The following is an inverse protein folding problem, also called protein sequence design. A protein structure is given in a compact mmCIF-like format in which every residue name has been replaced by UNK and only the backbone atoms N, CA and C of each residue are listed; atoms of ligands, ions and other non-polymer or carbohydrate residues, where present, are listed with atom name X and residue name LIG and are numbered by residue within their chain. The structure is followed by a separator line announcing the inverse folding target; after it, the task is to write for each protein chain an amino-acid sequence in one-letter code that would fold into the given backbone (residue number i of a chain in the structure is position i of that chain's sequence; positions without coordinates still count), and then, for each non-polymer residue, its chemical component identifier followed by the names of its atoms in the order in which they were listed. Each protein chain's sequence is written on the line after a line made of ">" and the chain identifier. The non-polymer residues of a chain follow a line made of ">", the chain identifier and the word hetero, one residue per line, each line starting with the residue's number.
data_IF_720618724697
#
_entry.id   IF_720618724697
#
_cell.length_a   1.000
_cell.length_b   1.000
_cell.length_c   1.000
_cell.angle_alpha   90.00
_cell.angle_beta   90.00
_cell.angle_gamma   90.00
#
_symmetry.space_group_name_H-M   'P 1'
#
loop_
_entity.id
_entity.type
_entity.pdbx_description
1 polymer ?
#
# COMPACT_ATOMS: atom_id res chain seq x y z
N UNK A 1 24.52 9.79 13.28
CA UNK A 1 25.54 9.94 12.00
C UNK A 1 27.08 9.88 12.58
N UNK A 2 28.17 8.76 12.50
CA UNK A 2 29.06 8.91 12.71
C UNK A 2 30.11 10.15 13.03
N UNK A 3 30.02 10.94 12.07
CA UNK A 3 30.59 12.13 11.50
C UNK A 3 30.05 13.35 13.04
N UNK A 4 28.96 13.59 12.65
CA UNK A 4 28.05 14.76 13.55
C UNK A 4 27.68 14.36 14.65
N UNK A 5 27.00 13.13 15.16
CA UNK A 5 26.45 13.13 16.24
C UNK A 5 27.23 12.64 17.50
N UNK A 6 28.59 13.30 17.12
CA UNK A 6 29.64 13.17 18.61
C UNK A 6 29.50 15.05 18.60
N UNK A 7 29.43 15.93 17.85
CA UNK A 7 29.74 17.28 17.74
C UNK A 7 28.61 17.88 18.73
N UNK A 8 28.77 18.86 20.09
CA UNK A 8 27.88 19.53 20.75
C UNK A 8 26.73 20.13 19.75
N UNK A 9 25.30 20.39 19.78
CA UNK A 9 24.32 20.79 18.76
C UNK A 9 24.74 22.30 18.06
N UNK A 10 24.86 23.29 19.20
CA UNK A 10 25.79 24.62 18.82
C UNK A 10 26.82 24.61 17.75
N UNK A 11 27.96 23.68 17.47
CA UNK A 11 29.04 23.44 16.67
C UNK A 11 28.51 22.81 15.55
N UNK A 12 27.28 22.48 15.41
CA UNK A 12 27.00 21.82 13.55
C UNK A 12 26.84 23.23 12.80
N UNK A 13 27.33 22.97 11.78
CA UNK A 13 27.10 23.77 10.66
C UNK A 13 26.89 23.52 9.26
N UNK A 14 26.38 24.16 8.52
CA UNK A 14 25.69 23.77 7.12
C UNK A 14 26.73 23.42 6.60
N UNK A 15 27.80 23.92 6.14
CA UNK A 15 29.26 23.51 5.67
C UNK A 15 29.36 21.68 5.91
N UNK A 16 29.15 21.59 7.35
CA UNK A 16 29.83 20.21 7.50
C UNK A 16 28.60 19.31 7.12
N UNK A 17 27.45 19.30 7.51
CA UNK A 17 26.68 18.42 7.36
C UNK A 17 26.17 18.53 5.69
N UNK A 18 26.86 19.22 4.81
CA UNK A 18 26.53 18.94 3.21
C UNK A 18 27.87 18.45 3.24
N UNK A 19 29.17 18.36 3.61
CA UNK A 19 30.15 17.16 3.62
C UNK A 19 29.48 15.49 3.76
N UNK A 20 28.75 15.70 5.00
CA UNK A 20 28.96 14.42 5.38
C UNK A 20 27.86 14.13 4.51
N UNK A 21 26.96 14.05 3.74
CA UNK A 21 25.59 13.64 3.03
C UNK A 21 26.28 13.75 1.28
N UNK A 22 27.58 14.29 0.96
CA UNK A 22 28.04 14.79 -0.82
C UNK A 22 27.73 13.36 -0.79
N UNK A 23 28.69 12.27 -0.45
CA UNK A 23 28.78 11.02 -0.80
C UNK A 23 27.69 10.15 -1.09
N UNK A 24 26.24 10.56 -0.37
CA UNK A 24 25.40 10.31 -1.02
C UNK A 24 24.58 10.84 -1.77
N UNK A 25 24.57 12.18 -2.22
CA UNK A 25 24.55 12.76 -3.61
C UNK A 25 25.02 12.22 -4.67
N UNK A 26 26.69 11.94 -4.57
CA UNK A 26 27.15 10.76 -5.70
C UNK A 26 26.84 9.53 -5.93
N UNK A 27 25.93 9.19 -5.06
CA UNK A 27 25.46 7.55 -4.98
C UNK A 27 23.75 7.96 -5.54
N UNK A 28 23.72 9.25 -6.12
CA UNK A 28 22.19 9.13 -6.28
C UNK A 28 21.10 9.05 -5.61
N UNK A 29 21.89 8.85 -3.86
CA UNK A 29 20.47 8.68 -2.95
C UNK A 29 19.61 10.10 -2.49
N UNK A 30 19.13 10.76 -3.70
CA UNK A 30 18.65 11.92 -3.02
C UNK A 30 17.57 11.78 -2.27
N UNK A 31 16.42 10.58 -1.98
CA UNK A 31 15.27 10.41 -1.28
C UNK A 31 15.98 9.82 0.44
N UNK A 32 17.04 9.58 0.03
CA UNK A 32 17.56 9.03 1.36
C UNK A 32 18.28 10.55 2.09
N UNK A 33 18.88 11.52 1.37
CA UNK A 33 19.44 12.79 1.65
C UNK A 33 18.34 13.64 1.95
N UNK A 34 16.85 13.81 1.07
CA UNK A 34 15.87 14.39 1.52
C UNK A 34 15.48 14.00 3.11
N UNK A 35 15.28 12.89 3.69
CA UNK A 35 14.72 11.97 4.18
C UNK A 35 15.33 12.75 5.68
N UNK A 36 17.03 12.58 5.62
CA UNK A 36 17.86 12.85 6.92
C UNK A 36 17.81 14.05 7.01
N UNK A 37 17.92 15.22 5.83
CA UNK A 37 17.64 16.59 5.65
C UNK A 37 16.71 16.83 6.63
N UNK A 38 15.51 16.24 6.19
CA UNK A 38 14.31 16.72 7.09
C UNK A 38 14.22 15.92 8.37
N UNK A 39 14.86 15.02 9.02
CA UNK A 39 14.98 14.80 10.28
C UNK A 39 15.75 15.49 11.14
N UNK A 40 17.32 16.23 10.43
CA UNK A 40 18.41 17.02 11.09
C UNK A 40 17.38 18.49 11.17
N UNK A 41 16.59 18.48 10.62
CA UNK A 41 16.41 19.99 10.52
C UNK A 41 15.04 19.92 11.90
N UNK A 42 14.30 18.90 11.71
CA UNK A 42 13.68 18.65 13.15
C UNK A 42 14.24 18.68 14.44
N UNK A 43 15.88 18.19 14.31
CA UNK A 43 15.91 18.27 15.49
C UNK A 43 16.88 19.81 15.88
N UNK A 44 16.77 20.36 15.14
CA UNK A 44 17.46 21.67 15.10
C UNK A 44 16.29 22.62 15.64
N UNK A 45 15.15 22.47 14.92
CA UNK A 45 14.18 23.22 14.91
C UNK A 45 13.66 23.16 16.41
N UNK A 46 13.56 21.95 17.17
CA UNK A 46 13.72 21.59 18.35
C UNK A 46 14.24 22.07 19.56
N UNK A 47 15.27 21.81 19.31
CA UNK A 47 16.83 22.68 19.93
C UNK A 47 16.76 24.31 19.91
N UNK A 48 16.15 25.04 19.25
CA UNK A 48 15.65 26.19 19.16
C UNK A 48 14.40 26.20 19.91
N UNK A 49 13.79 25.85 19.77
CA UNK A 49 12.16 26.13 20.66
C UNK A 49 11.91 25.48 21.72
N UNK A 50 13.31 25.10 22.53
CA UNK A 50 13.53 24.44 23.74
C UNK A 50 14.92 25.28 24.55
N UNK A 51 15.30 26.26 23.54
CA UNK A 51 16.24 27.32 24.25
C UNK A 51 17.76 26.25 24.40
N UNK A 52 17.73 25.62 23.62
CA UNK A 52 19.25 25.13 23.34
C UNK A 52 20.50 25.54 22.63
N UNK A 53 19.81 26.43 21.35
CA UNK A 53 20.22 27.30 20.76
C UNK A 53 19.13 28.38 19.70
N UNK A 54 20.11 29.18 19.67
CA UNK A 54 19.25 31.02 19.17
C UNK A 54 18.59 30.77 17.79
N UNK A 55 19.22 29.68 16.97
CA UNK A 55 19.21 29.82 15.31
C UNK A 55 19.39 28.17 14.87
N UNK A 56 18.61 28.10 14.04
CA UNK A 56 18.53 27.17 13.24
C UNK A 56 19.26 27.00 11.87
N UNK A 57 20.73 26.61 11.56
CA UNK A 57 22.08 26.80 11.03
C UNK A 57 21.24 25.84 9.88
N UNK A 58 20.63 25.13 9.87
CA UNK A 58 20.07 23.85 9.10
C UNK A 58 18.82 23.89 8.30
N UNK A 59 18.22 25.34 8.31
CA UNK A 59 16.59 25.48 8.30
C UNK A 59 16.14 25.44 6.96
N UNK A 60 17.17 25.19 5.66
CA UNK A 60 16.80 25.24 4.30
C UNK A 60 17.88 24.50 3.56
N UNK A 61 18.34 23.45 3.85
CA UNK A 61 19.95 22.59 3.93
C UNK A 61 19.50 21.96 2.88
N UNK A 62 17.98 20.92 2.92
CA UNK A 62 17.71 20.20 1.38
C UNK A 62 17.38 21.14 0.31
N UNK A 63 17.75 22.29 0.33
CA UNK A 63 18.20 23.12 -0.70
C UNK A 63 19.38 23.11 -1.64
N UNK A 64 20.31 22.45 -0.82
CA UNK A 64 21.72 22.22 -0.77
C UNK A 64 22.01 21.45 -1.64
N UNK A 65 21.06 20.40 -2.15
CA UNK A 65 20.97 18.93 -2.70
C UNK A 65 19.91 19.16 -3.95
N UNK A 66 20.04 18.26 -4.82
CA UNK A 66 19.12 17.75 -6.00
C UNK A 66 17.77 17.40 -5.16
N UNK A 67 16.98 17.62 -5.78
CA UNK A 67 15.47 17.02 -5.41
C UNK A 67 15.26 16.64 -6.30
N UNK A 68 15.05 15.28 -5.43
CA UNK A 68 14.60 13.72 -6.29
C UNK A 68 13.89 13.62 -7.04
N UNK A 69 13.55 13.04 -8.10
CA UNK A 69 12.53 13.14 -9.20
C UNK A 69 11.62 12.23 -8.65
N UNK A 70 10.24 12.73 -8.74
CA UNK A 70 9.00 11.97 -8.41
C UNK A 70 9.07 10.66 -9.13
N UNK A 71 8.99 9.30 -8.58
CA UNK A 71 8.63 8.35 -9.29
C UNK A 71 7.06 7.97 -8.91
N UNK A 72 6.21 7.53 -10.02
CA UNK A 72 5.59 6.91 -10.03
C UNK A 72 5.59 5.49 -9.39
N UNK A 73 4.36 4.58 -8.83
CA UNK A 73 4.67 3.37 -8.25
C UNK A 73 4.80 2.72 -9.51
N UNK A 74 5.68 1.38 -9.93
CA UNK A 74 5.06 0.56 -11.33
C UNK A 74 3.71 0.03 -10.79
N UNK A 75 3.10 0.18 -12.39
CA UNK A 75 1.89 -0.24 -12.00
C UNK A 75 1.72 -0.92 -14.12
N UNK A 76 1.03 -1.82 -13.99
CA UNK A 76 0.17 -2.18 -15.07
C UNK A 76 -0.53 -1.38 -15.79
N UNK A 77 -0.89 -1.29 -17.22
CA UNK A 77 -1.82 -0.95 -17.83
C UNK A 77 -3.25 -1.86 -17.85
N UNK A 78 -4.52 -1.41 -18.38
CA UNK A 78 -5.49 -1.97 -18.09
C UNK A 78 -5.17 -3.23 -18.94
N UNK A 79 -4.68 -3.65 -19.94
CA UNK A 79 -5.01 -4.25 -21.00
C UNK A 79 -4.16 -5.70 -20.48
N UNK A 80 -2.78 -5.35 -19.80
CA UNK A 80 -2.09 -6.60 -18.91
C UNK A 80 -2.85 -6.90 -18.23
N UNK A 81 -3.90 -6.82 -17.31
CA UNK A 81 -5.04 -7.66 -16.05
C UNK A 81 -4.71 -8.84 -16.81
N UNK A 82 -5.08 -9.36 -18.10
CA UNK A 82 -5.64 -10.80 -18.65
C UNK A 82 -3.97 -11.68 -18.29
N UNK A 83 -2.95 -10.87 -18.47
CA UNK A 83 -1.92 -11.67 -18.57
C UNK A 83 -1.23 -11.74 -16.84
N UNK A 84 -1.96 -10.90 -16.21
CA UNK A 84 -1.13 -10.87 -14.65
C UNK A 84 -2.37 -11.90 -13.88
N UNK A 85 -3.27 -12.09 -14.48
CA UNK A 85 -4.61 -12.90 -13.68
C UNK A 85 -4.19 -14.86 -14.10
N UNK A 86 -3.38 -14.86 -15.68
CA UNK A 86 -2.91 -16.19 -16.13
C UNK A 86 -1.62 -16.10 -15.62
N UNK A 87 -0.58 -15.60 -15.32
CA UNK A 87 0.43 -15.44 -14.60
C UNK A 87 0.59 -16.14 -13.14
N UNK A 88 -0.45 -15.18 -12.42
CA UNK A 88 -0.77 -15.77 -11.12
C UNK A 88 -1.46 -16.94 -10.81
N UNK A 89 -2.01 -17.60 -11.48
CA UNK A 89 -3.09 -18.96 -11.90
C UNK A 89 -1.96 -20.27 -11.68
N UNK A 90 -0.95 -19.53 -12.69
CA UNK A 90 -0.04 -20.78 -13.03
C UNK A 90 1.81 -21.09 -12.22
N UNK A 91 1.21 -19.80 -11.46
CA UNK A 91 2.26 -18.92 -10.04
C UNK A 91 3.10 -20.32 -9.46
N UNK A 92 4.04 -20.95 -9.31
CA UNK A 92 4.70 -21.46 -8.27
C UNK A 92 4.59 -20.53 -6.94
N UNK A 93 3.43 -20.54 -6.32
CA UNK A 93 3.63 -19.70 -5.26
C UNK A 93 2.44 -20.05 -3.96
N UNK A 94 2.59 -19.68 -3.01
CA UNK A 94 1.75 -20.79 -1.58
C UNK A 94 0.17 -20.19 -2.23
N UNK A 95 -0.42 -21.38 -1.63
CA UNK A 95 -2.48 -20.74 -2.02
C UNK A 95 -2.51 -19.54 -1.13
N UNK A 96 -2.22 -19.08 -0.25
CA UNK A 96 -2.31 -18.08 0.98
C UNK A 96 -1.74 -16.63 0.08
N UNK A 97 -0.68 -16.79 -0.36
CA UNK A 97 0.05 -15.64 -0.85
C UNK A 97 -0.57 -15.40 -2.12
N UNK A 98 -1.00 -16.55 -2.77
CA UNK A 98 -2.11 -16.25 -3.97
C UNK A 98 -3.26 -15.53 -4.01
N UNK A 99 -4.18 -15.87 -3.08
CA UNK A 99 -5.27 -15.78 -2.46
C UNK A 99 -5.36 -13.62 -1.93
N UNK A 100 -4.04 -13.98 -1.04
CA UNK A 100 -3.67 -12.32 -0.74
C UNK A 100 -3.10 -11.51 -1.90
N UNK A 101 -2.98 -11.73 -2.51
CA UNK A 101 -2.53 -10.69 -4.38
C UNK A 101 -4.28 -10.85 -4.70
N UNK A 102 -4.81 -11.66 -5.09
CA UNK A 102 -6.03 -11.65 -5.10
C UNK A 102 -6.99 -10.56 -4.57
N UNK A 103 -7.05 -11.20 -3.51
CA UNK A 103 -8.08 -10.04 -2.23
C UNK A 103 -7.21 -8.85 -2.27
N UNK A 104 -6.17 -8.79 -2.08
CA UNK A 104 -5.82 -6.87 -2.69
C UNK A 104 -6.18 -6.27 -3.88
N UNK A 105 -6.21 -7.25 -4.76
CA UNK A 105 -6.71 -6.80 -6.11
C UNK A 105 -7.96 -6.54 -6.34
N UNK A 106 -8.97 -7.49 -6.10
CA UNK A 106 -10.06 -7.30 -5.70
C UNK A 106 -10.87 -6.09 -4.80
N UNK A 107 -10.25 -6.24 -3.46
CA UNK A 107 -10.57 -5.25 -2.24
C UNK A 107 -9.71 -3.72 -3.08
N UNK A 108 -9.16 -3.57 -3.58
CA UNK A 108 -7.90 -1.89 -3.73
C UNK A 108 -7.88 -1.74 -2.32
N UNK A 109 -7.47 -2.67 -1.93
CA UNK A 109 -6.77 -2.05 -0.38
C UNK A 109 -5.04 -2.05 -0.77
N UNK A 110 -4.71 -1.03 0.62
CA UNK A 110 -3.25 -1.22 0.48
C UNK A 110 -2.19 -2.53 1.15
N UNK A 111 -1.02 -2.75 0.55
CA UNK A 111 -0.60 -4.21 1.15
C UNK A 111 -0.49 -3.80 2.64
N UNK A 112 -0.71 -3.10 3.60
CA UNK A 112 -0.69 -3.94 4.84
C UNK A 112 -2.07 -3.88 5.20
N UNK A 113 -2.82 -3.11 4.91
CA UNK A 113 -4.09 -3.46 5.37
C UNK A 113 -4.73 -4.81 4.81
N UNK A 114 -4.18 -5.37 3.56
CA UNK A 114 -4.42 -6.74 2.98
C UNK A 114 -3.67 -7.95 4.07
N UNK A 115 -2.21 -7.78 4.18
CA UNK A 115 -1.45 -8.18 5.18
C UNK A 115 -2.20 -8.62 6.69
N UNK A 116 -2.28 -7.72 7.26
CA UNK A 116 -3.03 -7.69 8.34
C UNK A 116 -4.14 -7.82 8.76
N UNK A 117 -5.11 -7.99 7.91
CA UNK A 117 -6.75 -8.39 7.44
C UNK A 117 -6.85 -9.60 8.57
N UNK A 118 -8.50 -9.59 9.17
CA UNK A 118 -8.58 -10.51 10.24
C UNK A 118 -10.34 -11.24 10.09
N UNK A 119 -10.22 -12.26 10.51
CA UNK A 119 -11.77 -12.98 10.23
C UNK A 119 -12.59 -12.26 11.26
N UNK A 120 -12.01 -11.02 12.18
CA UNK A 120 -13.29 -10.84 12.90
C UNK A 120 -14.11 -9.22 12.77
N UNK A 121 -13.14 -9.12 11.04
CA UNK A 121 -13.05 -7.86 10.68
C UNK A 121 -14.02 -7.60 9.92
N UNK A 122 -14.58 -9.15 9.21
CA UNK A 122 -15.43 -9.65 7.87
C UNK A 122 -16.79 -10.01 8.29
N UNK A 123 -17.59 -9.00 8.14
CA UNK A 123 -19.25 -9.55 8.22
C UNK A 123 -19.97 -9.98 7.07
N UNK A 124 -19.59 -11.10 6.77
CA UNK A 124 -20.56 -12.12 5.86
C UNK A 124 -21.77 -11.93 5.42
N UNK A 125 -22.83 -11.63 6.46
CA UNK A 125 -24.16 -11.02 6.60
C UNK A 125 -24.11 -9.97 5.41
N UNK A 126 -23.42 -8.50 6.02
CA UNK A 126 -23.48 -7.85 5.39
C UNK A 126 -22.17 -7.59 3.95
N UNK A 127 -21.85 -8.51 3.64
CA UNK A 127 -20.76 -8.52 3.13
C UNK A 127 -19.88 -7.69 2.74
N UNK A 128 -19.21 -7.22 4.24
CA UNK A 128 -18.46 -6.12 4.32
C UNK A 128 -17.12 -6.65 4.87
N UNK A 129 -15.93 -5.98 4.65
CA UNK A 129 -14.84 -5.62 5.33
C UNK A 129 -14.60 -4.34 6.02
N UNK A 130 -14.92 -4.60 7.26
CA UNK A 130 -14.50 -3.43 8.41
C UNK A 130 -12.98 -2.93 9.04
N UNK A 131 -12.39 -2.59 8.38
CA UNK A 131 -11.10 -1.75 8.74
C UNK A 131 -11.14 -0.71 9.79
N UNK A 132 -10.94 -1.58 11.00
CA UNK A 132 -10.56 -0.71 12.11
C UNK A 132 -10.10 0.58 12.11
N UNK A 133 -9.74 1.77 12.51
CA UNK A 133 -8.97 3.10 12.32
C UNK A 133 -7.54 3.22 12.78
N UNK A 134 -7.19 2.06 13.63
CA UNK A 134 -5.50 1.85 14.63
C UNK A 134 -5.12 1.17 13.08
N UNK A 135 -5.56 0.25 12.67
CA UNK A 135 -4.97 -0.48 11.08
C UNK A 135 -4.91 0.78 9.78
N UNK A 136 -5.85 1.33 10.10
CA UNK A 136 -5.63 2.69 8.68
C UNK A 136 -4.39 3.59 8.71
N UNK A 137 -3.78 3.56 7.53
CA UNK A 137 -2.77 5.00 7.65
C UNK A 137 -3.06 6.42 8.58
N UNK A 138 -4.94 6.75 7.61
CA UNK A 138 -5.31 8.12 8.10
C UNK A 138 -5.98 7.63 9.28
N UNK A 139 -6.14 6.67 10.25
CA UNK A 139 -6.34 6.83 11.86
C UNK A 139 -7.88 6.87 11.22
N UNK A 140 -8.76 6.63 10.71
CA UNK A 140 -10.21 6.72 9.96
C UNK A 140 -10.76 5.52 9.81
N UNK A 141 -11.52 4.95 10.16
CA UNK A 141 -12.08 3.41 9.84
C UNK A 141 -12.55 3.44 8.57
N UNK A 142 -12.37 2.54 8.00
CA UNK A 142 -12.75 2.03 6.01
C UNK A 142 -13.40 0.74 6.37
N UNK A 143 -14.64 0.60 5.66
CA UNK A 143 -15.86 0.30 5.40
C UNK A 143 -15.34 -0.66 3.67
N UNK A 144 -15.61 -1.73 3.41
CA UNK A 144 -14.78 -2.30 1.92
C UNK A 144 -16.16 -3.78 1.48
N UNK A 145 -16.77 -2.77 0.39
CA UNK A 145 -17.97 -3.73 0.31
C UNK A 145 -16.96 -5.36 -0.01
N UNK A 146 -17.58 -6.49 0.11
CA UNK A 146 -17.16 -7.42 -0.79
C UNK A 146 -18.23 -8.05 -2.00
N UNK A 147 -17.40 -8.66 -3.23
CA UNK A 147 -17.87 -8.52 -4.40
C UNK A 147 -18.39 -10.48 -3.67
N UNK A 148 -18.77 -11.36 -5.07
CA UNK A 148 -18.75 -12.70 -4.70
C UNK A 148 -17.87 -13.79 -4.73
N UNK A 149 -17.06 -12.83 -5.32
CA UNK A 149 -15.63 -13.44 -5.71
C UNK A 149 -14.43 -12.94 -4.69
N UNK A 150 -14.41 -12.12 -4.13
CA UNK A 150 -13.92 -12.20 -2.44
C UNK A 150 -14.62 -12.98 -1.57
N UNK A 151 -15.97 -12.95 -1.37
CA UNK A 151 -16.45 -14.23 -0.95
C UNK A 151 -15.92 -15.57 -0.87
N UNK A 152 -16.05 -15.63 -2.08
CA UNK A 152 -15.23 -17.12 -3.32
C UNK A 152 -13.61 -17.28 -1.92
N UNK A 153 -13.21 -16.27 -2.19
CA UNK A 153 -11.62 -16.08 -1.74
C UNK A 153 -11.46 -16.65 -0.26
N UNK A 154 -12.34 -15.90 0.21
CA UNK A 154 -12.39 -16.26 1.79
C UNK A 154 -12.76 -17.88 2.04
N UNK A 155 -13.70 -18.40 1.29
CA UNK A 155 -13.96 -19.85 1.71
C UNK A 155 -12.82 -20.56 1.28
N UNK A 156 -11.59 -20.49 0.16
CA UNK A 156 -10.98 -20.91 -0.37
C UNK A 156 -9.79 -20.96 0.95
N UNK A 157 -9.47 -20.08 1.43
CA UNK A 157 -8.74 -19.79 2.76
C UNK A 157 -9.04 -20.39 3.86
N UNK A 158 -10.39 -20.35 4.24
CA UNK A 158 -11.34 -20.81 5.01
C UNK A 158 -10.43 -22.22 6.16
N UNK A 159 -10.26 -22.97 5.67
CA UNK A 159 -9.46 -24.70 5.77
C UNK A 159 -8.28 -24.19 6.22
N UNK A 160 -7.33 -23.24 5.84
CA UNK A 160 -5.95 -22.80 6.01
C UNK A 160 -5.28 -21.85 7.33
N UNK A 161 -6.66 -21.04 6.91
CA UNK A 161 -6.47 -19.16 8.22
C UNK A 161 -7.31 -19.61 9.22
N UNK A 162 -8.67 -20.24 9.01
CA UNK A 162 -10.17 -19.85 9.84
C UNK A 162 -9.92 -20.39 11.31
N UNK A 163 -8.87 -20.43 11.69
CA UNK A 163 -8.09 -20.69 13.33
C UNK A 163 -7.15 -19.53 13.80
N UNK A 164 -6.70 -19.00 12.75
CA UNK A 164 -6.24 -17.76 12.85
C UNK A 164 -6.83 -16.65 13.31
N UNK A 165 -6.57 -15.39 13.74
CA UNK A 165 -6.58 -14.08 13.24
C UNK A 165 -6.56 -13.91 12.89
N UNK A 166 -5.76 -13.94 11.96
CA UNK A 166 -5.80 -13.00 10.36
C UNK A 166 -6.35 -14.52 9.17
N UNK A 167 -6.61 -13.49 8.17
CA UNK A 167 -7.10 -14.13 6.94
C UNK A 167 -5.28 -14.88 6.24
N UNK A 168 -4.64 -14.24 6.27
CA UNK A 168 -3.44 -14.24 5.42
C UNK A 168 -2.35 -14.38 7.57
N UNK A 169 -1.89 -15.62 7.94
CA UNK A 169 -1.14 -16.00 8.92
C UNK A 169 0.23 -16.30 8.63
N UNK A 170 0.97 -15.89 9.55
CA UNK A 170 2.30 -16.16 8.93
C UNK A 170 2.84 -17.33 8.92
N UNK A 171 3.44 -17.92 8.37
CA UNK A 171 3.94 -19.40 8.20
C UNK A 171 5.39 -19.50 9.17
N UNK A 172 5.75 -18.36 9.34
CA UNK A 172 7.20 -18.38 9.86
C UNK A 172 6.83 -18.11 11.46
N UNK A 173 5.50 -17.16 11.62
CA UNK A 173 5.74 -16.82 13.12
C UNK A 173 4.20 -17.04 13.32
N UNK A 174 4.25 -18.06 14.48
CA UNK A 174 3.09 -18.07 14.86
C UNK A 174 2.19 -16.80 15.60
N UNK A 175 1.09 -16.81 15.34
CA UNK A 175 0.26 -15.05 16.31
C UNK A 175 0.50 -14.12 14.97
N UNK A 176 1.36 -13.85 14.41
CA UNK A 176 1.31 -12.89 13.16
C UNK A 176 0.75 -13.22 11.86
N UNK A 177 0.44 -11.98 11.11
CA UNK A 177 0.24 -11.58 9.93
C UNK A 177 1.46 -12.37 8.85
N UNK A 178 1.06 -12.25 7.89
CA UNK A 178 2.44 -12.58 6.67
C UNK A 178 2.85 -11.08 6.49
N UNK A 179 4.53 -11.12 6.13
CA UNK A 179 4.55 -9.99 5.95
C UNK A 179 4.06 -8.85 5.05
N UNK A 180 4.15 -7.57 4.84
CA UNK A 180 3.06 -6.79 3.46
C UNK A 180 4.59 -6.94 2.23
N UNK A 181 5.85 -7.14 2.33
CA UNK A 181 6.65 -7.83 1.24
C UNK A 181 5.77 -8.85 0.65
N UNK A 182 5.31 -10.18 1.05
CA UNK A 182 5.36 -11.30 0.58
C UNK A 182 4.68 -11.47 -0.94
N UNK A 183 3.23 -9.85 -1.30
CA UNK A 183 2.90 -10.06 -2.45
C UNK A 183 4.24 -9.53 -3.47
N UNK A 184 4.74 -8.24 -3.36
CA UNK A 184 6.08 -7.76 -3.82
C UNK A 184 6.91 -8.90 -4.15
N UNK A 185 7.19 -9.95 -3.35
CA UNK A 185 8.01 -10.43 -3.35
C UNK A 185 7.82 -11.86 -4.29
N UNK A 186 6.52 -12.19 -4.26
CA UNK A 186 5.86 -13.26 -5.61
C UNK A 186 5.75 -12.54 -6.62
N UNK A 187 5.11 -11.46 -6.83
CA UNK A 187 5.21 -10.75 -8.10
C UNK A 187 6.68 -10.62 -9.14
N UNK A 188 7.46 -10.15 -7.94
CA UNK A 188 9.32 -10.79 -8.68
C UNK A 188 9.31 -11.84 -9.14
N UNK A 189 9.09 -12.96 -8.63
CA UNK A 189 9.23 -14.18 -8.82
C UNK A 189 8.64 -14.72 -9.99
N UNK A 190 7.05 -13.97 -9.96
CA UNK A 190 6.45 -14.54 -11.31
C UNK A 190 7.16 -13.30 -12.98
N UNK A 191 8.34 -12.94 -12.40
CA UNK A 191 8.89 -12.08 -13.20
C UNK A 191 8.21 -10.54 -13.68
N UNK A 192 7.44 -10.05 -12.37
CA UNK A 192 7.29 -8.50 -12.65
C UNK A 192 8.24 -7.66 -11.72
N UNK A 193 9.77 -7.88 -11.62
CA UNK A 193 10.35 -7.42 -11.05
C UNK A 193 10.40 -6.19 -11.55
N UNK A 194 10.56 -4.95 -11.16
CA UNK A 194 10.73 -3.12 -12.25
C UNK A 194 9.17 -3.31 -12.98
N UNK A 195 8.22 -3.78 -13.11
CA UNK A 195 7.08 -3.81 -13.94
C UNK A 195 5.64 -2.97 -12.98
N UNK A 196 5.85 -3.89 -11.99
CA UNK A 196 4.51 -4.22 -10.91
C UNK A 196 5.06 -4.20 -9.51
N UNK A 197 4.66 -3.33 -8.57
CA UNK A 197 4.85 -3.72 -6.98
C UNK A 197 2.98 -3.89 -6.53
N UNK A 198 2.82 -4.14 -5.29
CA UNK A 198 1.69 -4.62 -4.66
C UNK A 198 1.08 -3.29 -4.48
N UNK A 199 1.40 -2.01 -4.33
CA UNK A 199 0.58 -1.03 -4.52
C UNK A 199 0.00 -0.55 -5.93
N UNK A 200 1.30 -0.80 -6.96
CA UNK A 200 0.81 -0.90 -8.26
C UNK A 200 -0.87 -1.29 -8.53
N UNK A 201 -0.87 -2.61 -7.70
CA UNK A 201 -2.29 -3.28 -8.07
C UNK A 201 -3.55 -1.84 -7.80
N UNK A 202 -3.38 -1.01 -7.10
CA UNK A 202 -4.48 -0.36 -6.94
C UNK A 202 -4.18 1.20 -7.74
N UNK A 203 -3.23 1.36 -8.35
CA UNK A 203 -2.95 2.01 -9.44
C UNK A 203 -4.03 1.42 -10.88
N UNK A 204 -3.75 0.03 -11.04
CA UNK A 204 -4.50 -0.66 -11.97
C UNK A 204 -6.14 -0.66 -11.89
N UNK A 205 -6.24 -0.63 -10.62
CA UNK A 205 -7.62 -1.01 -10.24
C UNK A 205 -8.01 0.53 -10.62
N UNK A 206 -7.50 1.75 -10.27
CA UNK A 206 -8.14 3.10 -10.58
C UNK A 206 -7.78 3.58 -11.65
N UNK A 207 -7.15 3.29 -12.49
CA UNK A 207 -6.86 3.63 -13.74
C UNK A 207 -8.17 2.71 -14.99
N UNK A 208 -8.07 1.40 -14.70
CA UNK A 208 -9.66 1.08 -15.23
C UNK A 208 -10.52 1.48 -14.43
N UNK A 209 -11.16 1.81 -14.17
CA UNK A 209 -12.25 1.85 -13.18
C UNK A 209 -12.59 3.55 -14.19
N UNK A 210 -11.48 4.61 -13.78
CA UNK A 210 -11.23 5.74 -14.79
C UNK A 210 -11.56 5.68 -16.18
N UNK A 211 -11.18 5.06 -16.48
CA UNK A 211 -11.38 4.19 -18.42
C UNK A 211 -12.66 3.80 -18.82
N UNK A 212 -13.55 3.46 -17.50
CA UNK A 212 -15.10 2.94 -17.60
C UNK A 212 -15.64 4.12 -17.12
N UNK A 213 -15.42 5.00 -16.92
CA UNK A 213 -16.00 6.28 -16.85
C UNK A 213 -16.70 6.53 -15.05
N UNK A 214 -16.51 5.49 -14.09
CA UNK A 214 -16.96 5.64 -12.81
C UNK A 214 -16.87 7.03 -12.12
N UNK A 215 -17.70 6.90 -10.99
CA UNK A 215 -17.39 8.30 -10.58
C UNK A 215 -16.37 8.58 -9.74
N UNK A 216 -15.41 9.69 -10.28
CA UNK A 216 -14.23 9.38 -9.28
C UNK A 216 -14.31 9.56 -7.78
N UNK A 217 -14.96 10.35 -7.13
CA UNK A 217 -15.71 10.03 -5.87
C UNK A 217 -15.88 9.08 -5.60
N UNK A 218 -16.35 8.15 -6.18
CA UNK A 218 -16.72 6.74 -5.83
C UNK A 218 -15.32 5.78 -5.25
N UNK A 219 -14.78 6.18 -6.85
CA UNK A 219 -13.31 5.52 -6.64
C UNK A 219 -12.42 6.16 -5.82
N UNK A 220 -12.46 7.14 -5.52
CA UNK A 220 -11.47 7.68 -4.05
C UNK A 220 -11.90 7.09 -3.05
N UNK A 221 -13.32 7.37 -2.09
CA UNK A 221 -13.65 6.73 -1.27
C UNK A 221 -13.46 5.68 -1.51
N UNK A 222 -13.15 4.05 -2.66
CA UNK A 222 -12.72 2.97 -2.21
C UNK A 222 -11.57 3.02 -1.76
N UNK A 223 -10.55 3.82 -2.32
CA UNK A 223 -8.99 3.73 -2.12
C UNK A 223 -8.88 4.29 -0.86
N UNK A 224 -9.99 4.65 -0.08
CA UNK A 224 -9.79 5.57 1.09
C UNK A 224 -8.88 6.77 1.36
N UNK A 225 -8.53 7.43 -0.31
CA UNK A 225 -8.28 8.76 -0.18
C UNK A 225 -8.79 9.72 0.84
N UNK A 226 -8.32 10.64 1.08
CA UNK A 226 -8.71 11.99 1.86
C UNK A 226 -8.56 13.39 0.65
N UNK A 227 -9.49 13.77 0.50
CA UNK A 227 -10.06 14.56 -0.24
C UNK A 227 -8.91 15.83 -0.10
N UNK A 228 -7.69 16.53 -0.99
CA UNK A 228 -7.32 17.57 -0.88
C UNK A 228 -7.51 18.45 -0.40
N UNK A 229 -8.77 19.19 -0.52
CA UNK A 229 -9.31 20.71 -0.31
C UNK A 229 -10.45 19.70 0.69
N UNK A 230 -9.50 21.16 1.69
CA UNK A 230 -10.64 20.46 3.67
C UNK A 230 -11.43 20.80 3.29
N UNK A 231 -12.27 21.73 2.81
CA UNK A 231 -13.60 22.25 2.45
C UNK A 231 -14.34 21.51 1.60
N UNK A 232 -14.29 20.65 0.61
CA UNK A 232 -14.70 19.25 -0.23
C UNK A 232 -14.70 18.27 0.71
N UNK A 233 -13.60 17.74 1.82
CA UNK A 233 -13.20 17.20 2.43
C UNK A 233 -14.25 17.23 3.76
N UNK A 234 -14.43 18.47 3.80
CA UNK A 234 -15.33 18.67 5.12
C UNK A 234 -17.49 18.69 4.99
N UNK A 235 -17.52 18.98 3.72
CA UNK A 235 -18.76 18.53 3.01
C UNK A 235 -18.86 17.20 2.58
N UNK A 236 -17.98 16.25 1.89
CA UNK A 236 -18.12 15.08 1.02
C UNK A 236 -18.42 14.08 2.36
N UNK A 237 -18.96 13.54 3.41
CA UNK A 237 -18.55 12.79 4.35
C UNK A 237 -19.47 11.43 3.90
N UNK A 238 -19.69 11.39 2.55
CA UNK A 238 -20.53 10.29 1.87
C UNK A 238 -19.46 9.03 1.70
N UNK A 239 -19.99 7.73 2.21
CA UNK A 239 -19.30 6.51 1.97
C UNK A 239 -19.35 5.77 0.63
N UNK A 240 -20.77 6.60 0.06
CA UNK A 240 -20.88 6.23 -1.50
C UNK A 240 -21.07 4.79 -1.26
N UNK A 241 -21.08 3.75 -0.30
CA UNK A 241 -21.33 2.50 0.30
C UNK A 241 -22.07 1.37 -1.09
N UNK A 242 -23.06 1.97 -0.98
CA UNK A 242 -24.04 1.22 -2.24
C UNK A 242 -23.54 1.45 -4.00
N UNK A 243 -23.07 2.78 -4.17
CA UNK A 243 -22.05 2.64 -5.33
C UNK A 243 -21.18 2.20 -5.49
N UNK A 244 -20.16 2.18 -4.59
CA UNK A 244 -18.99 1.43 -4.23
C UNK A 244 -19.28 -0.12 -4.35
N UNK A 245 -20.12 -0.71 -3.80
CA UNK A 245 -20.56 -2.25 -3.95
C UNK A 245 -21.14 -2.22 -5.83
N UNK A 246 -21.57 -1.71 -6.34
CA UNK A 246 -21.59 -1.89 -6.95
C UNK A 246 -20.17 -1.69 -8.45
N UNK A 247 -19.76 -0.75 -7.80
CA UNK A 247 -18.40 -0.58 -8.62
C UNK A 247 -17.46 -1.88 -8.74
N UNK A 248 -17.10 -2.17 -6.96
CA UNK A 248 -16.42 -3.11 -6.77
C UNK A 248 -17.12 -4.70 -7.36
N UNK A 249 -18.06 -4.99 -7.77
CA UNK A 249 -18.88 -6.20 -8.48
C UNK A 249 -18.19 -5.90 -9.78
N UNK A 250 -18.76 -4.99 -10.02
CA UNK A 250 -18.22 -5.18 -11.70
C UNK A 250 -16.82 -4.66 -12.17
N UNK A 251 -15.99 -3.98 -11.10
CA UNK A 251 -14.40 -4.56 -10.90
C UNK A 251 -13.63 -5.99 -10.74
N UNK A 252 -14.24 -6.50 -9.83
CA UNK A 252 -14.43 -8.37 -9.62
C UNK A 252 -14.50 -8.66 -10.90
N UNK A 253 -15.90 -8.61 -11.48
CA UNK A 253 -16.43 -9.17 -12.59
C UNK A 253 -14.92 -9.08 -13.92
N UNK A 254 -14.37 -8.03 -14.17
CA UNK A 254 -13.85 -7.35 -15.17
C UNK A 254 -12.44 -8.81 -14.17
N UNK A 255 -12.10 -8.31 -13.40
CA UNK A 255 -10.75 -9.28 -13.12
C UNK A 255 -10.59 -10.60 -13.63
N UNK A 256 -12.06 -11.14 -13.49
CA UNK A 256 -12.61 -12.84 -13.51
C UNK A 256 -12.60 -13.20 -14.87
N UNK A 257 -13.75 -12.51 -15.49
CA UNK A 257 -13.90 -12.66 -16.99
C UNK A 257 -12.98 -12.39 -17.74
N UNK A 258 -11.90 -12.24 -17.63
CA UNK A 258 -9.96 -13.12 -17.88
C UNK A 258 -10.16 -14.34 -18.44
N UNK A 259 -10.14 -15.17 -19.62
CA UNK A 259 -10.54 -16.21 -19.69
C UNK A 259 -9.39 -17.49 -19.23
N UNK A 260 -9.82 -17.71 -17.61
CA UNK A 260 -9.48 -18.37 -16.56
C UNK A 260 -10.37 -19.32 -16.00
N UNK A 261 -11.64 -19.56 -16.44
CA UNK A 261 -12.53 -20.66 -16.41
C UNK A 261 -11.96 -22.04 -16.00
N UNK A 262 -11.36 -22.68 -16.64
CA UNK A 262 -10.84 -23.66 -16.70
C UNK A 262 -10.08 -24.10 -15.22
N UNK A 263 -8.95 -23.45 -14.82
CA UNK A 263 -8.26 -23.66 -13.41
C UNK A 263 -8.87 -23.59 -12.30
N UNK A 264 -10.34 -23.52 -11.79
CA UNK A 264 -10.66 -23.72 -10.40
C UNK A 264 -11.41 -25.49 -9.65
N UNK A 265 -11.05 -25.74 -10.97
CA UNK A 265 -11.59 -27.49 -10.71
C UNK A 265 -10.47 -28.31 -10.26
N UNK A 266 -8.62 -27.96 -10.51
CA UNK A 266 -7.55 -28.99 -10.46
C UNK A 266 -7.34 -28.29 -9.36
N UNK A 267 -7.81 -27.52 -8.17
CA UNK A 267 -7.20 -27.47 -6.55
C UNK A 267 -8.44 -28.51 -5.70
N UNK A 268 -9.19 -28.99 -6.13
CA UNK A 268 -9.98 -30.21 -5.53
C UNK A 268 -9.48 -31.20 -5.36
N UNK A 269 -8.18 -31.83 -6.33
CA UNK A 269 -8.31 -33.12 -6.43
C UNK A 269 -6.69 -33.44 -5.87
N UNK A 270 -5.69 -32.59 -4.99
CA UNK A 270 -4.52 -32.73 -4.76
C UNK A 270 -4.46 -32.04 -3.37
#
# INVERSE_FOLDING_TARGET
>A
LPKLGKLPIHQIKASQTIEVLKPLEEAGKLDMIKRVTQAINQIMTFAVNTGIINTNPLANITKAFESPKKRHQLTLEPKELPALMKALSYANIQLLTRVMIEWQLHTMSRPSETAGARWEEIDLEARLWNIPAERMKMKRPHTIPLSPQTLELLEIIRPHSGESEFLFPSDMKKGQHRNTQTANMALKRMGYGGRLVAHGLRALASTTLNEHEFNPDVIEAALAHTDKNEIRAAYNRAQYLEKRRVMMCWWSNTITSTPNKENVAFIQEN
#
